data_IF_845318932363
#
_entry.id   IF_845318932363
#
_cell.length_a   1.000
_cell.length_b   1.000
_cell.length_c   1.000
_cell.angle_alpha   90.00
_cell.angle_beta   90.00
_cell.angle_gamma   90.00
#
_symmetry.space_group_name_H-M   'P 1'
#
loop_
_entity.id
_entity.type
_entity.pdbx_description
1 polymer ?
#
# COMPACT_ATOMS: atom_id res chain seq x y z
N UNK A 1 -17.88 -4.38 6.58
CA UNK A 1 -17.17 -3.25 7.61
C UNK A 1 -15.69 -2.94 7.55
N UNK A 2 -14.83 -4.17 7.49
CA UNK A 2 -13.40 -4.20 6.70
C UNK A 2 -13.48 -4.39 4.74
N UNK A 3 -14.22 -5.04 4.97
CA UNK A 3 -13.87 -5.58 3.65
C UNK A 3 -14.35 -4.35 2.80
N UNK A 4 -14.98 -3.21 2.33
CA UNK A 4 -15.27 -1.90 1.96
C UNK A 4 -13.79 -1.35 1.68
N UNK A 5 -13.59 -1.11 2.92
CA UNK A 5 -11.90 -0.26 2.88
C UNK A 5 -11.39 -1.26 2.47
N UNK A 6 -11.02 -2.41 2.35
CA UNK A 6 -10.35 -3.25 1.68
C UNK A 6 -10.26 -3.39 0.23
N UNK A 7 -11.63 -3.27 -0.34
CA UNK A 7 -12.22 -3.06 -1.58
C UNK A 7 -12.22 -1.89 -2.29
N UNK A 8 -11.90 -1.02 -1.76
CA UNK A 8 -11.66 0.69 -2.14
C UNK A 8 -9.93 1.25 -2.21
N UNK A 9 -9.07 0.28 -1.86
CA UNK A 9 -7.70 0.32 -1.96
C UNK A 9 -7.56 -0.64 -3.28
N UNK A 10 -8.10 -1.11 -3.93
CA UNK A 10 -8.35 -1.82 -5.27
C UNK A 10 -8.28 -0.57 -6.48
N UNK A 11 -7.37 -0.69 -7.42
CA UNK A 11 -6.89 -0.32 -8.57
C UNK A 11 -7.01 1.09 -8.68
N UNK A 12 -6.77 1.70 -7.17
CA UNK A 12 -5.75 3.16 -7.17
C UNK A 12 -4.44 2.50 -6.21
N UNK A 13 -3.98 3.93 -5.96
CA UNK A 13 -2.43 4.08 -4.80
C UNK A 13 -3.47 4.58 -3.50
N UNK A 14 -2.97 4.41 -2.40
CA UNK A 14 -3.54 4.68 -1.09
C UNK A 14 -2.40 4.76 -0.64
N UNK A 15 -1.72 6.31 0.42
CA UNK A 15 -1.01 6.79 1.33
C UNK A 15 -2.49 7.01 2.89
N UNK A 16 -1.48 5.69 3.91
CA UNK A 16 -2.00 6.26 5.46
C UNK A 16 -0.87 7.03 6.04
N UNK A 17 -1.59 8.09 6.47
CA UNK A 17 -0.76 8.99 7.57
C UNK A 17 -1.20 9.44 8.47
N UNK A 18 -0.31 9.59 9.45
CA UNK A 18 -0.17 9.23 11.07
C UNK A 18 0.83 10.07 11.64
N UNK A 19 0.17 10.42 12.72
CA UNK A 19 1.56 10.48 14.05
C UNK A 19 1.85 9.16 14.57
N UNK A 20 2.79 9.53 15.31
CA UNK A 20 3.64 8.22 16.22
C UNK A 20 2.31 7.67 17.27
N UNK A 21 1.63 8.84 17.93
CA UNK A 21 0.78 8.48 18.81
C UNK A 21 -1.02 7.79 18.07
N UNK A 22 -0.79 8.05 16.73
CA UNK A 22 -2.11 7.23 15.95
C UNK A 22 -1.74 5.84 15.97
N UNK A 23 -2.75 5.26 16.13
CA UNK A 23 -3.17 3.96 15.60
C UNK A 23 -2.96 3.68 14.11
N UNK A 24 -2.50 4.42 13.06
CA UNK A 24 -2.28 3.99 11.92
C UNK A 24 -1.83 2.91 11.41
N UNK A 25 -0.46 2.49 11.81
CA UNK A 25 -0.01 1.41 11.33
C UNK A 25 -1.03 0.11 11.87
N UNK A 26 -1.47 0.21 12.65
CA UNK A 26 -2.56 -1.05 13.66
C UNK A 26 -3.63 -1.00 12.60
N UNK A 27 -4.37 0.00 11.86
CA UNK A 27 -5.30 0.09 11.55
C UNK A 27 -5.29 -0.88 9.43
N UNK A 28 -3.86 -0.51 9.30
CA UNK A 28 -2.89 -0.91 7.77
C UNK A 28 -3.22 -2.22 8.23
N UNK A 29 -2.26 -2.88 9.32
CA UNK A 29 -2.17 -4.32 9.72
C UNK A 29 -3.54 -5.04 9.43
N UNK A 30 -4.81 -4.71 10.05
CA UNK A 30 -5.71 -4.85 9.79
C UNK A 30 -6.56 -5.18 8.74
N UNK A 31 -5.95 -4.66 7.43
CA UNK A 31 -6.83 -4.15 6.21
C UNK A 31 -5.89 -5.27 5.47
N UNK A 32 -4.86 -5.42 6.37
CA UNK A 32 -3.87 -6.05 5.04
C UNK A 32 -3.88 -7.89 5.93
N UNK A 33 -4.34 -7.56 6.92
CA UNK A 33 -4.97 -9.58 7.66
C UNK A 33 -6.22 -9.73 7.08
N UNK A 34 -7.11 -8.71 6.91
CA UNK A 34 -8.35 -8.62 6.33
C UNK A 34 -8.49 -9.60 4.66
N UNK A 35 -7.25 -9.08 4.16
CA UNK A 35 -7.12 -9.50 2.40
C UNK A 35 -6.54 -11.03 2.42
N UNK A 36 -5.15 -11.41 3.50
CA UNK A 36 -4.79 -12.26 3.80
C UNK A 36 -6.18 -13.57 4.05
N UNK A 37 -6.84 -12.82 4.94
CA UNK A 37 -7.78 -13.90 5.54
C UNK A 37 -8.64 -14.37 4.86
N UNK A 38 -9.48 -13.44 3.73
CA UNK A 38 -9.95 -13.86 2.11
C UNK A 38 -9.34 -14.47 1.05
N UNK A 39 -8.43 -15.25 1.05
CA UNK A 39 -7.58 -15.62 0.44
C UNK A 39 -7.25 -14.59 -0.72
N UNK A 40 -6.89 -13.29 -0.45
CA UNK A 40 -6.34 -12.58 -1.54
C UNK A 40 -4.71 -12.28 -1.05
N UNK A 41 -4.17 -12.26 -1.98
CA UNK A 41 -2.79 -12.39 -2.06
C UNK A 41 -2.00 -10.11 -1.71
N UNK A 42 -1.17 -10.54 -0.52
CA UNK A 42 -0.46 -9.38 -0.22
C UNK A 42 1.09 -9.38 -0.43
N UNK A 43 1.58 -8.52 -1.43
CA UNK A 43 3.16 -8.42 -2.03
C UNK A 43 3.32 -6.86 -0.88
N UNK A 44 4.35 -7.51 0.25
CA UNK A 44 5.00 -6.65 1.32
C UNK A 44 6.51 -6.01 0.83
N UNK A 45 6.81 -4.79 0.33
CA UNK A 45 8.05 -4.22 0.39
C UNK A 45 8.65 -4.03 1.36
N UNK A 46 9.46 -4.75 1.83
CA UNK A 46 9.95 -4.37 3.21
C UNK A 46 11.13 -3.03 2.89
N UNK A 47 11.14 -1.66 3.47
CA UNK A 47 12.07 -0.50 2.98
C UNK A 47 12.46 0.04 5.11
N UNK A 48 11.42 -0.49 5.76
CA UNK A 48 11.68 -0.55 7.42
C UNK A 48 12.13 -1.35 7.88
N UNK A 49 10.86 -2.70 8.02
CA UNK A 49 10.57 -3.78 9.26
C UNK A 49 11.09 -4.78 8.23
N UNK A 50 12.07 -5.83 8.92
CA UNK A 50 12.01 -6.38 8.25
C UNK A 50 11.01 -7.78 8.02
N UNK A 51 10.94 -8.91 6.89
CA UNK A 51 9.60 -10.10 7.47
C UNK A 51 9.57 -10.19 8.51
N UNK A 52 10.41 -10.75 9.57
CA UNK A 52 10.13 -11.08 10.87
C UNK A 52 9.67 -10.19 12.08
N UNK A 53 10.01 -8.47 11.59
CA UNK A 53 9.62 -8.06 12.04
C UNK A 53 7.68 -7.71 12.30
N UNK A 54 7.81 -7.51 10.78
CA UNK A 54 6.49 -7.96 10.01
C UNK A 54 5.64 -8.71 11.07
N UNK A 55 5.84 -9.83 10.88
CA UNK A 55 4.94 -10.78 11.30
C UNK A 55 5.04 -11.04 12.57
N UNK A 56 5.76 -10.10 13.33
CA UNK A 56 6.14 -9.69 15.05
C UNK A 56 4.99 -9.18 14.97
N UNK A 57 4.94 -7.88 14.64
CA UNK A 57 3.80 -7.04 14.55
C UNK A 57 2.57 -7.53 14.53
N UNK A 58 2.20 -8.20 13.60
CA UNK A 58 0.92 -9.05 13.08
C UNK A 58 0.53 -9.65 14.71
N UNK A 59 1.32 -10.32 15.14
CA UNK A 59 1.21 -10.77 16.60
C UNK A 59 1.22 -10.33 17.71
N UNK A 60 1.65 -8.96 17.70
CA UNK A 60 1.55 -8.04 18.94
C UNK A 60 -0.17 -7.51 18.89
N UNK A 61 -0.45 -7.48 17.56
CA UNK A 61 -1.84 -6.72 17.16
C UNK A 61 -3.22 -8.01 17.26
N UNK A 62 -2.63 -8.95 17.97
CA UNK A 62 -3.59 -9.94 17.69
C UNK A 62 -4.35 -10.32 16.85
N UNK A 63 -3.21 -10.43 15.70
CA UNK A 63 -3.75 -10.85 14.28
C UNK A 63 -2.80 -11.82 13.25
N UNK A 64 -2.97 -13.36 13.74
CA UNK A 64 -2.56 -14.11 13.56
C UNK A 64 -2.67 -14.93 12.31
N UNK A 65 -0.94 -14.72 11.53
CA UNK A 65 -0.90 -15.09 10.21
C UNK A 65 -1.24 -16.99 10.07
N UNK A 66 -0.33 -17.74 10.65
CA UNK A 66 -0.42 -18.97 10.79
C UNK A 66 -0.95 -19.75 9.75
N UNK A 67 -2.20 -19.38 9.34
CA UNK A 67 -3.24 -19.81 8.79
C UNK A 67 -3.50 -19.53 7.27
N UNK A 68 -2.94 -18.52 7.05
CA UNK A 68 -3.24 -17.62 5.84
C UNK A 68 -1.02 -16.97 5.25
N UNK A 69 -0.68 -17.58 6.04
CA UNK A 69 1.30 -17.08 5.77
C UNK A 69 1.15 -17.64 4.38
N UNK A 70 0.52 -18.47 3.27
CA UNK A 70 0.95 -18.59 1.91
C UNK A 70 0.32 -17.60 0.73
N UNK A 71 -0.78 -16.56 1.65
CA UNK A 71 -1.23 -15.45 0.56
C UNK A 71 -0.39 -14.16 0.94
N UNK A 72 1.03 -14.53 1.80
CA UNK A 72 2.14 -13.22 1.96
C UNK A 72 3.44 -13.48 1.01
N UNK A 73 3.65 -12.23 0.28
CA UNK A 73 5.03 -12.46 -0.65
C UNK A 73 5.45 -11.12 0.45
N UNK A 74 7.07 -10.88 0.36
CA UNK A 74 7.94 -9.73 1.24
C UNK A 74 8.57 -9.92 -0.36
N UNK A 75 9.25 -8.47 -0.72
CA UNK A 75 10.28 -8.03 -1.32
C UNK A 75 11.36 -7.66 -0.22
N UNK A 76 12.51 -7.90 0.27
CA UNK A 76 13.07 -7.40 1.28
C UNK A 76 14.20 -6.62 0.85
N UNK A 77 14.08 -5.41 1.03
CA UNK A 77 15.09 -4.26 0.81
C UNK A 77 15.32 -3.32 2.07
N UNK A 78 15.25 -4.35 3.09
CA UNK A 78 15.29 -3.45 4.26
C UNK A 78 17.39 -3.21 4.52
N UNK A 79 17.64 -2.20 5.62
CA UNK A 79 18.87 -2.20 5.10
C UNK A 79 19.78 -2.71 6.26
N UNK A 80 19.13 -3.72 7.43
CA UNK A 80 19.69 -4.05 8.22
C UNK A 80 19.72 -5.75 8.34
N UNK A 81 20.19 -5.45 6.57
CA UNK A 81 20.79 -7.20 6.49
C UNK A 81 20.40 -8.30 7.18
N UNK A 82 19.43 -8.47 7.57
CA UNK A 82 18.63 -9.98 8.13
C UNK A 82 19.38 -11.14 7.69
N UNK A 83 19.68 -12.02 7.84
CA UNK A 83 19.92 -12.96 7.05
C UNK A 83 19.10 -14.22 7.06
N UNK A 84 18.18 -13.99 8.03
CA UNK A 84 17.27 -15.00 8.11
C UNK A 84 15.88 -15.70 6.89
N UNK A 85 15.98 -16.65 6.49
CA UNK A 85 15.00 -17.07 5.24
C UNK A 85 14.13 -17.01 6.03
N UNK A 86 12.80 -16.20 5.79
CA UNK A 86 11.48 -16.28 5.55
C UNK A 86 10.95 -16.81 3.93
N UNK A 87 10.05 -18.04 4.47
CA UNK A 87 9.60 -18.29 3.27
C UNK A 87 8.56 -17.47 2.61
N UNK A 88 8.88 -17.33 0.93
CA UNK A 88 8.06 -16.36 0.15
C UNK A 88 8.99 -15.23 0.05
N UNK A 89 10.12 -15.12 0.88
CA UNK A 89 10.79 -13.57 0.30
C UNK A 89 12.04 -13.36 -0.82
N UNK A 90 11.79 -12.74 -1.69
CA UNK A 90 12.83 -11.94 -2.52
C UNK A 90 13.78 -11.16 -1.97
N UNK A 91 15.34 -11.15 -2.00
CA UNK A 91 15.98 -10.10 -1.32
C UNK A 91 16.23 -9.17 -2.58
N UNK A 92 16.41 -7.81 -2.15
CA UNK A 92 16.90 -7.27 -2.80
C UNK A 92 18.22 -6.37 -2.35
N UNK A 93 18.83 -5.52 -3.21
CA UNK A 93 19.79 -5.11 -2.14
C UNK A 93 19.01 -3.33 -1.71
N UNK A 94 19.56 -3.10 -0.97
CA UNK A 94 18.89 -2.03 -0.05
C UNK A 94 19.15 -1.00 -0.57
N UNK A 95 17.67 -0.65 -1.34
CA UNK A 95 17.12 0.82 -1.73
C UNK A 95 17.48 0.39 -3.34
N UNK A 96 17.41 -1.27 -3.85
CA UNK A 96 17.59 -1.24 -5.46
C UNK A 96 16.04 -1.13 -5.74
N UNK A 97 15.81 0.08 -6.13
CA UNK A 97 14.32 -0.16 -6.96
C UNK A 97 14.07 -0.87 -8.46
N UNK A 98 15.42 -0.91 -8.97
CA UNK A 98 15.33 -2.00 -10.05
C UNK A 98 14.88 -3.11 -9.99
N UNK A 99 15.67 -3.97 -8.78
CA UNK A 99 15.53 -5.12 -7.97
C UNK A 99 13.95 -5.34 -7.46
N UNK A 100 13.46 -4.61 -6.52
CA UNK A 100 12.07 -4.01 -6.13
C UNK A 100 10.77 -4.31 -7.36
N UNK A 101 11.16 -3.46 -8.05
CA UNK A 101 10.03 -2.98 -9.61
C UNK A 101 10.10 -4.51 -10.07
N UNK A 102 11.22 -5.25 -10.26
CA UNK A 102 11.04 -6.69 -11.37
C UNK A 102 10.56 -7.67 -10.28
N UNK A 103 10.75 -8.02 -9.18
CA UNK A 103 10.38 -8.58 -8.49
C UNK A 103 8.81 -8.76 -7.77
N UNK A 104 8.64 -7.54 -7.64
CA UNK A 104 7.01 -7.19 -7.31
C UNK A 104 6.08 -7.34 -8.67
N UNK A 105 7.04 -6.91 -9.97
CA UNK A 105 6.46 -7.40 -11.36
C UNK A 105 5.94 -8.55 -11.87
N UNK A 106 7.22 -9.41 -11.17
CA UNK A 106 7.18 -10.86 -11.07
C UNK A 106 5.95 -11.24 -10.33
N UNK A 107 6.13 -10.61 -8.80
CA UNK A 107 4.90 -11.84 -8.32
C UNK A 107 3.37 -10.97 -8.80
N UNK A 108 3.00 -9.84 -9.45
CA UNK A 108 2.07 -9.59 -9.70
C UNK A 108 2.01 -10.15 -11.02
N UNK A 109 2.54 -10.58 -12.38
CA UNK A 109 2.34 -11.85 -13.08
C UNK A 109 1.71 -13.04 -12.67
N UNK A 110 1.99 -13.76 -11.13
CA UNK A 110 2.10 -14.44 -11.02
C UNK A 110 0.60 -14.94 -10.35
N UNK A 111 0.32 -13.42 -9.96
CA UNK A 111 -0.68 -13.15 -8.56
C UNK A 111 -1.06 -11.95 -8.89
N UNK A 112 -2.14 -11.94 -10.15
CA UNK A 112 -2.72 -10.16 -10.35
C UNK A 112 -4.43 -9.99 -9.30
N UNK A 113 -4.44 -9.24 -9.35
CA UNK A 113 -5.24 -8.14 -8.54
C UNK A 113 -4.52 -8.03 -6.85
N UNK A 114 -2.97 -8.35 -6.51
CA UNK A 114 -2.54 -8.12 -5.20
C UNK A 114 -2.85 -7.01 -4.54
N UNK A 115 -2.66 -6.87 -3.65
CA UNK A 115 -2.58 -5.75 -2.52
C UNK A 115 -0.98 -5.65 -2.74
N UNK A 116 -0.53 -4.75 -2.93
CA UNK A 116 1.15 -4.09 -2.68
C UNK A 116 1.22 -3.38 -1.77
N UNK A 117 1.97 -3.69 -0.69
CA UNK A 117 2.37 -2.16 0.68
C UNK A 117 3.44 -2.00 0.43
N UNK A 118 3.56 -0.78 0.75
CA UNK A 118 5.21 -0.38 0.88
C UNK A 118 4.87 0.01 2.85
N UNK A 119 5.84 -0.54 4.02
CA UNK A 119 6.03 -0.17 5.11
C UNK A 119 5.73 0.98 5.35
N UNK A 120 6.92 1.83 4.94
CA UNK A 120 6.94 3.45 4.96
C UNK A 120 7.76 4.01 3.49
N UNK A 121 6.43 5.04 2.83
CA UNK A 121 7.21 5.82 1.58
C UNK A 121 8.31 6.68 1.93
N UNK A 122 8.07 7.30 3.23
CA UNK A 122 8.95 8.15 4.01
C UNK A 122 10.71 7.90 3.54
N UNK A 123 11.05 6.72 4.10
CA UNK A 123 12.05 5.79 3.78
C UNK A 123 12.93 6.55 2.13
N UNK A 124 12.53 6.72 1.23
CA UNK A 124 12.79 6.69 -0.02
C UNK A 124 13.06 7.82 -0.22
N UNK A 125 12.23 9.07 0.69
CA UNK A 125 12.87 10.31 0.61
C UNK A 125 14.68 10.50 1.83
N UNK A 126 14.86 9.96 2.12
CA UNK A 126 16.16 9.96 2.70
C UNK A 126 17.37 9.79 1.87
N UNK A 127 16.78 10.02 0.08
CA UNK A 127 17.85 9.85 -0.79
C UNK A 127 18.50 10.99 -1.48
N UNK A 128 17.77 12.13 -0.80
CA UNK A 128 17.64 13.59 -1.48
C UNK A 128 17.47 13.78 -3.16
N UNK A 129 17.06 13.03 -3.81
CA UNK A 129 16.72 12.76 -5.00
C UNK A 129 15.34 12.60 -5.48
N UNK A 130 14.48 13.62 -4.75
CA UNK A 130 12.97 13.30 -5.28
C UNK A 130 12.67 12.95 -6.89
N UNK A 131 13.22 13.09 -7.96
CA UNK A 131 13.31 12.53 -9.16
C UNK A 131 13.34 11.17 -8.82
N UNK A 132 14.57 10.45 -8.74
CA UNK A 132 14.93 9.43 -8.44
C UNK A 132 13.87 8.52 -7.55
N UNK A 133 12.96 9.32 -7.27
CA UNK A 133 12.28 8.10 -6.30
C UNK A 133 10.73 8.39 -7.14
N UNK A 134 10.57 8.80 -7.84
CA UNK A 134 8.66 9.67 -8.55
C UNK A 134 8.88 8.46 -9.74
N UNK A 135 9.76 8.71 -10.53
CA UNK A 135 9.72 7.89 -11.73
C UNK A 135 9.86 6.36 -11.32
N UNK A 136 10.80 5.64 -10.74
CA UNK A 136 10.57 4.27 -10.14
C UNK A 136 8.67 3.97 -9.40
N UNK A 137 8.41 4.74 -8.71
CA UNK A 137 7.04 4.81 -8.29
C UNK A 137 6.27 4.66 -8.66
N UNK A 138 5.89 5.75 -9.37
CA UNK A 138 4.69 6.16 -11.10
C UNK A 138 4.59 4.61 -11.58
N UNK A 139 6.19 4.07 -12.06
CA UNK A 139 6.00 2.93 -12.81
C UNK A 139 5.28 2.04 -11.86
N UNK A 140 5.72 1.70 -10.82
CA UNK A 140 4.95 0.51 -10.01
C UNK A 140 3.77 0.52 -9.97
N UNK A 141 3.53 1.81 -9.68
CA UNK A 141 2.02 2.05 -9.31
C UNK A 141 0.95 1.85 -10.79
N UNK A 142 1.51 2.08 -11.66
CA UNK A 142 0.62 1.70 -13.02
C UNK A 142 0.69 0.07 -13.33
N UNK A 143 1.54 -0.42 -13.15
CA UNK A 143 1.36 -1.93 -12.96
C UNK A 143 0.48 -2.34 -11.85
N UNK A 144 0.65 -2.13 -10.89
CA UNK A 144 0.05 -2.09 -9.78
C UNK A 144 -1.10 -2.33 -10.19
N UNK A 145 -1.99 -1.29 -11.00
CA UNK A 145 -2.92 -0.78 -11.27
C UNK A 145 -3.51 -1.90 -12.71
N UNK A 146 -2.52 -1.63 -13.60
CA UNK A 146 -2.95 -2.38 -14.28
C UNK A 146 -3.31 -3.89 -14.32
N UNK A 147 -2.76 -4.56 -13.28
CA UNK A 147 -3.22 -5.69 -12.74
C UNK A 147 -4.17 -5.67 -11.85
N UNK A 148 -4.95 -5.00 -11.79
CA UNK A 148 -6.43 -4.88 -10.71
C UNK A 148 -5.61 -4.67 -9.65
N UNK A 149 -4.64 -4.43 -9.24
CA UNK A 149 -4.33 -4.65 -7.85
C UNK A 149 -4.27 -3.35 -7.09
N UNK A 150 -3.72 -3.37 -6.14
CA UNK A 150 -4.00 -2.26 -5.44
C UNK A 150 -2.44 -1.31 -4.73
N UNK A 151 -2.38 0.05 -4.72
CA UNK A 151 -0.85 0.39 -3.62
C UNK A 151 -1.34 0.78 -2.59
N UNK A 152 -0.52 0.29 -1.45
CA UNK A 152 -0.60 1.04 -0.46
C UNK A 152 0.10 1.69 0.13
N UNK A 153 0.54 2.03 1.02
CA UNK A 153 1.91 2.96 1.52
C UNK A 153 0.97 3.22 2.86
N UNK A 154 2.33 4.00 4.06
CA UNK A 154 2.31 4.21 5.07
C UNK A 154 3.35 5.43 5.20
N UNK A 155 2.91 6.80 5.78
CA UNK A 155 3.86 7.95 5.51
C UNK A 155 3.44 8.30 7.27
N UNK A 156 4.80 8.57 7.94
CA UNK A 156 4.58 9.03 9.54
C UNK A 156 4.29 10.21 9.02
N UNK A 157 4.09 11.65 9.71
CA UNK A 157 3.69 12.84 9.56
C UNK A 157 4.69 13.65 9.99
N UNK A 158 5.23 14.49 9.20
CA UNK A 158 6.32 15.50 9.58
C UNK A 158 7.58 14.73 9.67
N UNK A 159 7.78 13.04 9.28
CA UNK A 159 8.62 12.56 8.87
C UNK A 159 9.75 13.25 7.55
N UNK A 160 9.10 13.76 6.89
CA UNK A 160 10.42 14.33 5.62
C UNK A 160 10.15 15.58 5.27
N UNK A 161 10.78 16.67 4.70
CA UNK A 161 10.68 17.82 4.49
C UNK A 161 9.26 18.14 3.72
N UNK A 162 8.81 19.14 4.18
CA UNK A 162 7.38 19.65 3.70
C UNK A 162 7.36 19.57 1.87
N UNK A 163 8.55 19.97 1.40
CA UNK A 163 8.51 19.99 -0.37
C UNK A 163 8.78 18.57 -1.04
N UNK A 164 9.59 18.00 0.00
CA UNK A 164 9.28 16.17 -0.34
C UNK A 164 7.45 15.48 -0.17
N UNK A 165 7.31 15.50 0.59
CA UNK A 165 6.11 15.30 1.23
C UNK A 165 5.49 15.74 0.20
N UNK A 166 4.97 16.54 -0.50
CA UNK A 166 4.20 17.47 -0.93
C UNK A 166 4.15 16.79 -2.53
N UNK A 167 5.52 16.70 -2.48
CA UNK A 167 5.86 15.85 -3.99
C UNK A 167 5.31 13.90 -3.98
N UNK A 168 5.48 14.01 -3.27
CA UNK A 168 5.40 11.97 -2.67
C UNK A 168 4.13 12.08 -2.49
N UNK A 169 3.02 12.72 -1.57
CA UNK A 169 1.66 12.79 -1.76
C UNK A 169 1.16 13.07 -3.29
N UNK A 170 1.75 14.81 -4.08
CA UNK A 170 1.16 14.09 -4.92
C UNK A 170 0.99 13.15 -6.38
N UNK A 171 1.64 12.18 -5.78
CA UNK A 171 1.72 10.46 -6.59
C UNK A 171 0.49 10.03 -6.27
N UNK A 172 -0.06 10.14 -5.35
CA UNK A 172 -1.19 9.25 -4.63
C UNK A 172 -2.40 9.51 -4.35
N UNK A 173 -3.19 8.25 -5.28
CA UNK A 173 -4.74 9.33 -5.55
C UNK A 173 -5.40 9.40 -4.36
N UNK A 174 -5.44 8.54 -3.75
CA UNK A 174 -6.00 8.98 -2.00
C UNK A 174 -4.83 9.05 -0.77
N UNK A 175 -5.28 10.07 -0.19
CA UNK A 175 -4.76 10.36 1.00
C UNK A 175 -5.89 9.95 2.22
N UNK A 176 -5.10 9.23 3.00
CA UNK A 176 -5.84 8.33 4.49
C UNK A 176 -5.30 8.81 5.54
N UNK A 177 -5.86 10.35 6.18
CA UNK A 177 -5.61 10.81 7.46
C UNK A 177 -6.08 10.26 8.53
N UNK A 178 -5.17 9.50 9.48
CA UNK A 178 -5.73 8.88 11.05
C UNK A 178 -5.57 10.01 11.95
N UNK A 179 -6.33 9.87 12.74
CA UNK A 179 -6.22 10.90 13.84
C UNK A 179 -6.98 9.85 15.23
N UNK A 180 -7.25 10.17 16.15
CA UNK A 180 -7.33 9.21 17.45
C UNK A 180 -8.54 8.41 17.23
N UNK A 181 -9.37 9.07 16.75
CA UNK A 181 -10.69 8.48 16.74
C UNK A 181 -11.57 8.30 15.13
N UNK A 182 -11.01 9.03 14.68
CA UNK A 182 -11.77 9.29 13.05
C UNK A 182 -10.14 8.89 11.82
N UNK A 183 -10.76 8.28 10.92
CA UNK A 183 -10.10 8.38 9.54
C UNK A 183 -10.73 8.97 8.33
N UNK A 184 -9.64 9.43 7.87
CA UNK A 184 -10.32 10.82 7.12
C UNK A 184 -9.70 10.60 5.98
N UNK A 185 -10.95 9.86 4.77
CA UNK A 185 -10.39 9.93 3.46
C UNK A 185 -10.31 11.03 2.63
N UNK A 186 -9.23 11.19 1.57
CA UNK A 186 -9.42 12.30 0.66
C UNK A 186 -9.47 11.89 -0.68
N UNK A 187 -10.10 11.99 -1.86
CA UNK A 187 -10.27 11.46 -3.39
C UNK A 187 -10.39 12.28 -4.22
N UNK A 188 -9.56 13.11 -4.56
CA UNK A 188 -9.76 14.37 -5.14
C UNK A 188 -10.30 15.83 -4.60
N UNK A 189 -11.26 16.48 -4.74
CA UNK A 189 -12.00 17.19 -4.16
C UNK A 189 -13.13 16.25 -3.36
N UNK A 190 -13.56 15.08 -2.97
CA UNK A 190 -14.17 14.82 -1.98
C UNK A 190 -13.09 13.94 -1.14
N UNK A 191 -14.14 14.00 0.11
CA UNK A 191 -13.64 13.96 1.77
C UNK A 191 -14.73 13.23 2.26
N UNK A 192 -14.41 12.01 2.77
CA UNK A 192 -15.09 11.18 3.94
C UNK A 192 -14.81 11.14 5.53
N UNK A 193 -15.21 11.33 6.55
CA UNK A 193 -14.17 11.27 8.04
C UNK A 193 -15.42 10.26 8.68
N UNK A 194 -14.82 9.20 8.75
CA UNK A 194 -15.18 7.92 9.56
C UNK A 194 -15.36 7.88 10.74
N UNK A 195 -15.55 7.67 12.07
CA UNK A 195 -15.53 7.34 13.43
C UNK A 195 -14.30 5.86 13.72
N UNK A 196 -13.58 5.32 14.14
CA UNK A 196 -13.33 3.87 14.59
C UNK A 196 -13.07 3.93 15.47
N UNK A 197 -12.81 2.65 16.51
CA UNK A 197 -12.70 1.93 17.61
C UNK A 197 -11.69 0.79 17.62
N UNK A 198 -11.32 0.26 18.51
CA UNK A 198 -11.00 -0.89 18.63
C UNK A 198 -11.61 -1.96 19.76
N UNK A 199 -12.18 -2.95 19.28
CA UNK A 199 -12.64 -4.01 20.34
C UNK A 199 -12.24 -5.41 20.40
N UNK A 200 -10.49 -5.56 21.18
CA UNK A 200 -9.65 -6.22 21.47
C UNK A 200 -8.79 -6.33 20.18
N UNK A 201 -8.62 -7.11 19.21
CA UNK A 201 -7.97 -6.64 17.45
C UNK A 201 -8.65 -6.79 16.67
N UNK A 202 -10.09 -6.61 16.96
CA UNK A 202 -11.15 -5.99 15.66
C UNK A 202 -11.36 -4.57 15.58
N UNK A 203 -11.24 -4.38 14.35
CA UNK A 203 -11.40 -2.41 13.86
C UNK A 203 -12.70 -2.43 13.62
N UNK A 204 -13.63 -1.79 14.34
CA UNK A 204 -14.61 -0.94 13.86
C UNK A 204 -15.11 0.12 13.10
N UNK A 205 -16.00 0.39 12.71
CA UNK A 205 -16.03 1.53 11.66
C UNK A 205 -17.14 2.17 11.81
N UNK A 206 -17.66 3.33 12.70
CA UNK A 206 -18.33 4.08 13.28
C UNK A 206 -19.53 4.72 12.60
N UNK A 207 -20.09 4.31 11.49
CA UNK A 207 -21.06 5.18 10.43
C UNK A 207 -21.62 3.69 9.59
N UNK A 208 -23.25 4.44 10.04
CA UNK A 208 -24.35 3.38 9.38
C UNK A 208 -24.60 3.39 8.14
N UNK A 209 -23.95 4.06 7.31
CA UNK A 209 -23.83 4.19 5.72
C UNK A 209 -22.28 3.98 5.03
N UNK A 210 -21.47 3.91 6.17
CA UNK A 210 -19.63 4.00 5.63
C UNK A 210 -19.18 3.03 4.77
N UNK A 211 -20.60 1.92 4.23
CA UNK A 211 -20.44 1.45 2.96
C UNK A 211 -20.87 2.36 1.78
N UNK A 212 -21.60 2.60 2.08
CA UNK A 212 -21.95 3.61 0.62
C UNK A 212 -21.15 4.58 0.17
N UNK A 213 -20.72 5.37 1.39
CA UNK A 213 -19.63 6.25 1.59
C UNK A 213 -18.48 6.01 0.63
N UNK A 214 -17.77 5.25 1.42
CA UNK A 214 -16.43 4.13 0.52
C UNK A 214 -17.10 4.23 -0.53
N UNK A 215 -18.05 3.61 -1.14
CA UNK A 215 -17.87 2.83 -2.88
C UNK A 215 -18.04 4.50 -3.31
N UNK A 216 -19.12 5.57 -2.92
CA UNK A 216 -18.78 7.05 -3.59
C UNK A 216 -18.13 8.02 -3.36
N UNK A 217 -16.87 7.62 -2.41
CA UNK A 217 -15.45 7.99 -2.55
C UNK A 217 -14.57 7.32 -3.43
N UNK A 218 -14.49 6.35 -3.35
CA UNK A 218 -13.37 5.15 -4.18
C UNK A 218 -14.16 4.88 -5.91
N UNK A 219 -14.83 5.13 -6.10
CA UNK A 219 -15.25 4.66 -7.39
C UNK A 219 -14.61 5.70 -8.44
N UNK A 220 -13.90 5.18 -9.57
CA UNK A 220 -13.20 5.91 -10.77
C UNK A 220 -14.78 6.33 -11.33
N UNK A 221 -14.46 7.07 -12.17
CA UNK A 221 -15.38 7.92 -13.00
C UNK A 221 -15.38 7.23 -14.21
N UNK A 222 -16.12 6.81 -15.13
CA UNK A 222 -15.78 6.22 -16.41
C UNK A 222 -14.77 7.31 -17.39
N UNK A 223 -14.39 8.18 -17.08
CA UNK A 223 -13.64 9.15 -18.14
C UNK A 223 -12.08 8.55 -17.06
N UNK A 224 -11.72 8.85 -15.68
CA UNK A 224 -10.93 8.70 -15.24
C UNK A 224 -10.32 6.79 -15.48
N UNK A 225 -11.79 6.19 -15.53
CA UNK A 225 -11.08 4.76 -16.09
C UNK A 225 -10.50 4.68 -17.48
N UNK A 226 -10.88 5.25 -18.26
CA UNK A 226 -10.44 5.22 -19.76
C UNK A 226 -9.30 5.94 -19.83
N UNK A 227 -9.34 7.12 -18.96
CA UNK A 227 -7.57 8.05 -18.85
C UNK A 227 -6.80 6.84 -18.31
N UNK A 228 -6.80 6.18 -17.47
CA UNK A 228 -5.69 5.15 -16.66
C UNK A 228 -5.17 3.66 -18.05
N UNK A 229 -6.55 3.92 -18.72
CA UNK A 229 -6.17 2.73 -19.47
C UNK A 229 -5.20 2.86 -21.13
N UNK A 230 -5.21 4.45 -21.50
CA UNK A 230 -4.59 4.71 -21.98
C UNK A 230 -3.33 5.12 -21.47
N UNK A 231 -2.68 5.93 -20.47
CA UNK A 231 -1.53 5.85 -20.00
C UNK A 231 -0.83 4.44 -19.85
N UNK A 232 -1.60 3.40 -19.69
CA UNK A 232 -0.77 2.60 -19.54
C UNK A 232 -0.37 1.65 -20.93
N UNK A 233 -1.36 1.72 -21.89
CA UNK A 233 -1.18 1.13 -23.24
C UNK A 233 0.45 2.33 -23.64
N UNK A 234 0.64 3.92 -23.75
CA UNK A 234 1.08 4.93 -24.01
C UNK A 234 2.60 4.49 -23.07
N UNK A 235 2.80 3.58 -22.14
CA UNK A 235 4.00 3.55 -21.35
C UNK A 235 4.41 2.27 -21.83
N UNK A 236 3.88 1.05 -22.20
CA UNK A 236 4.05 -0.08 -22.39
C UNK A 236 5.37 -0.50 -22.80
N UNK A 237 5.66 0.38 -24.06
CA UNK A 237 6.98 0.79 -25.03
C UNK A 237 8.40 1.43 -24.37
N UNK A 238 8.37 2.10 -23.62
CA UNK A 238 8.79 3.17 -22.86
C UNK A 238 9.84 1.81 -21.65
N UNK A 239 9.24 0.65 -21.79
CA UNK A 239 10.21 0.06 -20.62
C UNK A 239 10.75 -1.93 -21.51
N UNK A 240 10.21 -1.74 -22.65
CA UNK A 240 10.71 -2.60 -23.57
C UNK A 240 10.18 -4.10 -23.07
N UNK A 241 9.15 -4.19 -23.10
CA UNK A 241 7.75 -5.70 -23.04
C UNK A 241 7.67 -5.75 -24.74
N UNK A 242 7.67 -6.85 -24.58
CA UNK A 242 7.08 -7.52 -25.94
C UNK A 242 5.50 -7.32 -25.87
N UNK A 243 4.97 -6.54 -26.64
CA UNK A 243 3.96 -6.73 -27.05
C UNK A 243 3.54 -8.36 -27.33
N UNK A 244 2.74 -9.07 -26.71
CA UNK A 244 1.98 -10.10 -27.17
C UNK A 244 0.96 -10.33 -28.23
#
# INVERSE_FOLDING_TARGET
MTVELRNALYGRSSVFVGSLDTPTERIVYHILYETVRAGKTVIWVCLRDTPNTIFSKFSSYELPLERFDENMWFVDSTITGDSTIMPRTYRCPSLDYACIIMEVVKLLKKYPTSLVMFDNIGILAALDRVNVIVRPLKYLDTRIRAQGGGFVTLLANKAIPGSVEAELLGLIDVIIMVDEEKIHAQVGSKELSIPFCFTGSELILGSVDADKELQGLFSLTPDEKKKLELEVEEKAHLYGEPTD
#
